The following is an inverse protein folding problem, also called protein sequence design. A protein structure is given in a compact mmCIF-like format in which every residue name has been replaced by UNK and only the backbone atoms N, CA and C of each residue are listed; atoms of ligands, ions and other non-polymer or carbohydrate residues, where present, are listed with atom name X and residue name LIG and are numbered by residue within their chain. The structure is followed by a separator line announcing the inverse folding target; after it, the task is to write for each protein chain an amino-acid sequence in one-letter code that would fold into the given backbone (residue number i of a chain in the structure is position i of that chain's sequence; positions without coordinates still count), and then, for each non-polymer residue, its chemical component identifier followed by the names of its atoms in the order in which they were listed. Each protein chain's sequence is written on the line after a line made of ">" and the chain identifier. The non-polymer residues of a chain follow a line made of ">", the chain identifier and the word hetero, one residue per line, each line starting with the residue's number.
data_IF_872448247133
#
_entry.id   IF_872448247133
#
_cell.length_a   1.000
_cell.length_b   1.000
_cell.length_c   1.000
_cell.angle_alpha   90.00
_cell.angle_beta   90.00
_cell.angle_gamma   90.00
#
_symmetry.space_group_name_H-M   'P 1'
#
loop_
_entity.id
_entity.type
_entity.pdbx_description
1 polymer ?
#
# COMPACT_ATOMS: atom_id res chain seq x y z
N UNK A 1 11.30 -22.31 -43.81
CA UNK A 1 10.91 -21.45 -42.94
C UNK A 1 10.45 -20.18 -42.78
N UNK A 2 9.21 -20.14 -43.06
CA UNK A 2 8.58 -18.64 -43.17
C UNK A 2 8.04 -18.32 -42.02
N UNK A 3 8.87 -17.12 -41.74
CA UNK A 3 8.45 -16.28 -40.63
C UNK A 3 7.18 -14.88 -40.69
N UNK A 4 5.86 -15.54 -40.58
CA UNK A 4 5.25 -14.63 -40.44
C UNK A 4 5.10 -13.91 -39.28
N UNK A 5 5.66 -12.28 -39.82
CA UNK A 5 4.93 -11.37 -38.78
C UNK A 5 3.37 -10.79 -38.38
N UNK A 6 3.10 -11.45 -37.60
CA UNK A 6 1.79 -10.62 -36.93
C UNK A 6 1.85 -9.40 -36.80
N UNK A 7 1.70 -8.71 -37.64
CA UNK A 7 1.76 -6.83 -37.32
C UNK A 7 -0.13 -6.94 -37.07
N UNK A 8 -0.05 -6.26 -35.88
CA UNK A 8 -1.18 -6.21 -34.91
C UNK A 8 -1.98 -4.85 -35.80
N UNK A 9 -3.50 -4.87 -35.77
CA UNK A 9 -4.03 -3.32 -36.60
C UNK A 9 -3.95 -2.33 -35.49
N UNK A 10 -3.21 -1.29 -35.88
CA UNK A 10 -3.83 -0.41 -35.59
C UNK A 10 -4.38 0.74 -36.04
N UNK A 11 -5.88 0.05 -35.35
CA UNK A 11 -7.38 0.93 -36.25
C UNK A 11 -7.59 2.26 -36.54
N UNK A 12 -7.06 2.99 -35.93
CA UNK A 12 -6.86 4.10 -35.94
C UNK A 12 -5.49 4.68 -37.12
N UNK A 13 -4.67 4.49 -37.68
CA UNK A 13 -3.63 4.51 -38.67
C UNK A 13 -4.57 4.35 -39.77
N UNK A 14 -5.41 3.55 -39.95
CA UNK A 14 -6.20 3.08 -41.34
C UNK A 14 -7.21 4.07 -41.68
N UNK A 15 -7.50 4.78 -40.71
CA UNK A 15 -8.67 5.50 -40.91
C UNK A 15 -8.18 6.94 -41.72
N UNK A 16 -7.18 7.47 -40.94
CA UNK A 16 -6.81 8.27 -41.62
C UNK A 16 -6.13 8.48 -43.04
N UNK A 17 -4.92 7.16 -43.12
CA UNK A 17 -4.26 6.93 -44.18
C UNK A 17 -6.00 6.65 -45.50
N UNK A 18 -6.81 6.03 -45.09
CA UNK A 18 -7.94 5.76 -45.92
C UNK A 18 -8.69 7.00 -46.66
N UNK A 19 -8.67 8.57 -45.52
CA UNK A 19 -8.89 9.50 -45.49
C UNK A 19 -8.20 10.64 -47.17
N UNK A 20 -6.81 9.66 -46.58
CA UNK A 20 -5.95 10.95 -47.49
C UNK A 20 -5.80 10.42 -49.06
N UNK A 21 -6.37 8.66 -49.33
CA UNK A 21 -6.11 8.24 -50.18
C UNK A 21 -7.27 8.51 -51.17
N UNK A 22 -8.45 8.90 -50.79
CA UNK A 22 -9.71 9.19 -51.03
C UNK A 22 -9.20 10.19 -51.84
N UNK A 23 -9.13 11.13 -51.26
CA UNK A 23 -8.20 12.71 -51.69
C UNK A 23 -7.55 12.21 -52.90
N UNK A 24 -6.16 11.61 -53.18
CA UNK A 24 -5.41 11.61 -54.00
C UNK A 24 -6.31 11.08 -55.18
N UNK A 25 -7.24 9.39 -55.03
CA UNK A 25 -7.69 8.87 -55.81
C UNK A 25 -8.41 9.51 -56.22
N UNK A 26 -9.55 10.67 -55.84
CA UNK A 26 -10.11 11.55 -56.45
C UNK A 26 -9.53 12.81 -57.56
N UNK A 27 -8.06 13.21 -56.78
CA UNK A 27 -7.20 14.12 -57.57
C UNK A 27 -7.15 13.52 -59.20
N UNK A 28 -6.83 11.97 -59.38
CA UNK A 28 -5.80 11.26 -60.34
C UNK A 28 -7.60 11.50 -61.34
N UNK A 29 -8.55 10.68 -60.73
CA UNK A 29 -10.01 10.63 -61.41
C UNK A 29 -10.15 12.09 -62.35
N UNK A 30 -10.00 13.41 -61.75
CA UNK A 30 -10.50 14.26 -62.39
C UNK A 30 -9.28 14.67 -63.44
N UNK A 31 -8.23 14.61 -62.72
CA UNK A 31 -6.53 14.81 -63.92
C UNK A 31 -6.77 13.98 -65.44
N UNK A 32 -7.27 12.78 -65.01
CA UNK A 32 -7.80 11.63 -66.37
C UNK A 32 -9.03 12.26 -66.68
N UNK A 33 -9.90 13.05 -66.09
CA UNK A 33 -11.02 13.29 -67.00
C UNK A 33 -10.87 14.64 -67.49
N UNK A 34 -10.21 15.47 -66.74
CA UNK A 34 -9.54 16.43 -67.92
C UNK A 34 -8.61 16.58 -68.83
N UNK A 35 -7.71 15.58 -68.69
CA UNK A 35 -6.70 15.06 -70.43
C UNK A 35 -7.67 14.36 -70.96
N UNK A 36 -8.79 13.40 -71.09
CA UNK A 36 -9.77 13.03 -71.79
C UNK A 36 -10.35 14.36 -72.46
N UNK A 37 -10.96 15.33 -71.69
CA UNK A 37 -11.77 16.59 -72.33
C UNK A 37 -10.72 17.68 -72.79
N UNK A 38 -9.67 17.17 -73.22
CA UNK A 38 -8.42 17.71 -74.03
C UNK A 38 -8.39 17.37 -76.05
N UNK A 39 -9.00 18.16 -76.67
CA UNK A 39 -8.84 18.32 -77.80
C UNK A 39 -7.92 19.17 -78.14
N UNK A 40 -6.72 18.53 -78.84
CA UNK A 40 -5.84 19.40 -79.36
C UNK A 40 -4.98 19.72 -78.43
N UNK A 41 -3.42 20.34 -78.99
CA UNK A 41 -2.48 21.42 -78.54
C UNK A 41 -2.94 22.48 -77.79
N UNK A 42 -2.98 22.35 -76.52
CA UNK A 42 -3.29 23.71 -76.12
C UNK A 42 -2.18 25.15 -75.94
N UNK A 43 -2.30 25.57 -75.98
CA UNK A 43 -1.51 27.11 -75.66
C UNK A 43 -1.04 27.01 -74.58
N UNK A 44 0.13 26.58 -74.14
CA UNK A 44 0.66 27.15 -72.48
C UNK A 44 1.03 28.41 -72.06
N UNK A 45 -0.57 28.94 -71.69
CA UNK A 45 -0.56 30.03 -71.52
C UNK A 45 0.05 29.85 -69.89
N UNK A 46 1.18 30.17 -69.61
CA UNK A 46 1.67 30.08 -68.25
C UNK A 46 0.51 31.37 -67.15
N UNK A 47 -0.46 30.72 -66.79
CA UNK A 47 -1.02 31.91 -65.83
C UNK A 47 -0.29 31.68 -64.25
N UNK A 48 0.73 32.83 -64.19
CA UNK A 48 1.37 33.22 -62.92
C UNK A 48 0.15 32.76 -61.89
N UNK A 49 -0.27 32.34 -61.49
CA UNK A 49 -1.30 32.19 -60.41
C UNK A 49 -0.15 32.33 -58.89
N UNK A 50 -0.02 33.92 -58.29
CA UNK A 50 0.57 33.55 -57.16
C UNK A 50 -0.23 33.56 -56.02
N UNK A 51 -0.37 32.26 -55.98
CA UNK A 51 -0.79 31.72 -54.06
C UNK A 51 -0.25 32.48 -53.16
N UNK A 52 -1.26 33.33 -52.71
CA UNK A 52 -0.72 33.94 -51.71
C UNK A 52 -1.10 33.05 -50.48
N UNK A 53 0.06 32.21 -49.76
CA UNK A 53 -0.50 31.44 -48.27
C UNK A 53 -0.33 32.43 -47.26
N UNK A 54 -0.35 33.85 -47.36
CA UNK A 54 -0.04 34.35 -45.95
C UNK A 54 -0.89 34.06 -44.94
N UNK A 55 -1.84 33.96 -45.14
CA UNK A 55 -3.35 33.80 -44.39
C UNK A 55 -3.61 32.43 -44.23
N UNK A 56 -2.49 31.05 -44.33
CA UNK A 56 -2.82 29.78 -44.18
C UNK A 56 -2.71 29.71 -42.94
N UNK A 57 -3.82 29.97 -42.11
CA UNK A 57 -3.34 29.06 -40.48
C UNK A 57 -3.72 27.44 -40.88
N UNK A 58 -2.94 26.72 -39.66
CA UNK A 58 -2.83 25.06 -39.93
C UNK A 58 -4.15 24.70 -39.01
N UNK A 59 -4.94 24.39 -39.47
CA UNK A 59 -6.17 24.17 -39.11
C UNK A 59 -5.83 22.66 -38.10
N UNK A 60 -6.24 22.93 -36.62
CA UNK A 60 -6.46 22.05 -35.80
C UNK A 60 -6.69 21.04 -36.12
N UNK A 61 -6.41 19.50 -36.16
CA UNK A 61 -6.92 18.35 -35.80
C UNK A 61 -7.41 17.71 -35.27
N UNK A 62 -8.69 18.02 -34.42
CA UNK A 62 -9.80 17.61 -33.43
C UNK A 62 -9.25 16.35 -32.95
N UNK A 63 -8.68 15.41 -34.06
CA UNK A 63 -9.08 13.98 -33.95
C UNK A 63 -7.40 13.99 -32.92
N UNK A 64 -6.43 14.34 -33.45
CA UNK A 64 -5.59 14.04 -33.23
C UNK A 64 -4.96 14.52 -31.69
N UNK A 65 -5.60 15.67 -31.15
CA UNK A 65 -5.25 15.79 -29.96
C UNK A 65 -5.91 15.17 -29.44
N UNK A 66 -7.25 14.38 -29.44
CA UNK A 66 -8.02 12.94 -28.67
C UNK A 66 -7.18 12.06 -28.52
N UNK A 67 -6.81 11.70 -29.55
CA UNK A 67 -5.34 10.58 -29.56
C UNK A 67 -4.52 10.40 -28.92
N UNK A 68 -3.81 12.16 -28.60
CA UNK A 68 -2.71 12.76 -27.51
C UNK A 68 -3.20 12.41 -26.38
N UNK A 69 -4.19 12.63 -25.44
CA UNK A 69 -5.30 12.56 -24.41
C UNK A 69 -5.10 11.38 -24.40
N UNK A 70 -5.77 10.53 -24.96
CA UNK A 70 -5.80 8.84 -24.70
C UNK A 70 -4.83 8.49 -24.51
N UNK A 71 -3.72 8.96 -25.28
CA UNK A 71 -2.53 8.26 -24.46
C UNK A 71 -1.87 8.59 -23.20
N UNK A 72 -1.86 9.98 -23.37
CA UNK A 72 -1.40 10.79 -21.70
C UNK A 72 -2.35 9.87 -20.54
N UNK A 73 -3.70 9.73 -20.95
CA UNK A 73 -3.90 9.16 -19.40
C UNK A 73 -3.96 7.83 -19.65
N UNK A 74 -3.51 7.19 -20.80
CA UNK A 74 -2.95 5.34 -20.74
C UNK A 74 -1.59 5.58 -19.75
N UNK A 75 -0.77 6.29 -19.91
CA UNK A 75 0.95 6.43 -19.35
C UNK A 75 0.28 6.88 -17.68
N UNK A 76 -0.19 8.22 -17.67
CA UNK A 76 -0.50 8.55 -16.26
C UNK A 76 -1.14 7.46 -15.18
N UNK A 77 -2.52 6.65 -16.39
CA UNK A 77 -2.59 4.93 -15.44
C UNK A 77 -1.77 3.74 -15.36
N UNK A 78 -0.47 3.80 -16.15
CA UNK A 78 0.30 2.84 -15.92
C UNK A 78 0.86 3.19 -14.56
N UNK A 79 1.77 4.58 -14.73
CA UNK A 79 2.41 5.06 -14.09
C UNK A 79 2.23 5.02 -12.41
N UNK A 80 0.64 5.88 -12.14
CA UNK A 80 0.12 5.50 -11.09
C UNK A 80 0.07 4.03 -10.60
N UNK A 81 -0.05 2.74 -11.42
CA UNK A 81 0.15 1.43 -10.76
C UNK A 81 1.54 1.06 -10.60
N UNK A 82 2.22 1.59 -10.90
CA UNK A 82 3.42 1.33 -11.09
C UNK A 82 3.96 2.00 -9.56
N UNK A 83 3.74 3.55 -9.55
CA UNK A 83 3.67 4.11 -8.39
C UNK A 83 2.99 3.02 -7.35
N UNK A 84 1.89 2.58 -7.45
CA UNK A 84 0.91 1.98 -6.42
C UNK A 84 1.69 0.81 -5.64
N UNK A 85 2.04 0.09 -6.74
CA UNK A 85 2.81 -0.89 -6.72
C UNK A 85 4.27 -1.05 -5.54
N UNK A 86 4.94 0.20 -5.91
CA UNK A 86 6.69 0.62 -5.54
C UNK A 86 5.68 1.33 -4.25
N UNK A 87 4.75 2.04 -3.98
CA UNK A 87 4.55 2.16 -2.53
C UNK A 87 3.92 1.04 -1.77
N UNK A 88 2.99 0.09 -2.41
CA UNK A 88 2.92 -1.27 -1.72
C UNK A 88 4.12 -2.08 -1.13
N UNK A 89 5.03 -2.51 -1.93
CA UNK A 89 6.19 -3.03 -1.27
C UNK A 89 6.67 -2.08 -0.10
N UNK A 90 7.07 -0.81 -0.48
CA UNK A 90 7.64 0.09 0.63
C UNK A 90 7.04 -0.38 2.04
N UNK A 91 5.50 -0.24 2.23
CA UNK A 91 4.43 -0.35 3.16
C UNK A 91 4.31 -2.10 4.07
N UNK A 92 4.49 -3.03 2.80
CA UNK A 92 4.61 -4.02 3.45
C UNK A 92 6.40 -4.19 4.08
N UNK A 93 7.21 -3.59 3.87
CA UNK A 93 8.69 -3.44 4.32
C UNK A 93 8.38 -2.90 5.71
N UNK A 94 7.82 -1.82 6.25
CA UNK A 94 7.42 -1.29 7.11
C UNK A 94 6.57 -1.57 8.04
N UNK A 95 5.10 -2.45 7.57
CA UNK A 95 4.76 -3.44 8.55
C UNK A 95 5.41 -4.57 9.07
N UNK A 96 6.51 -5.25 7.97
CA UNK A 96 6.83 -6.48 8.48
C UNK A 96 8.09 -6.19 9.74
N UNK A 97 8.53 -4.87 9.84
CA UNK A 97 9.37 -4.35 11.04
C UNK A 97 8.55 -4.00 12.00
N UNK A 98 7.22 -3.02 12.16
CA UNK A 98 6.47 -3.10 13.02
C UNK A 98 5.99 -4.21 13.42
N UNK A 99 5.95 -5.37 12.70
CA UNK A 99 5.35 -6.58 13.41
C UNK A 99 6.56 -7.18 14.24
N UNK A 100 7.63 -7.14 13.90
CA UNK A 100 8.66 -7.87 14.27
C UNK A 100 9.09 -7.49 15.89
N UNK A 101 9.04 -5.65 15.63
CA UNK A 101 9.40 -5.10 16.72
C UNK A 101 7.98 -5.23 18.00
N UNK A 102 7.03 -5.50 17.40
CA UNK A 102 6.15 -6.04 18.90
C UNK A 102 6.08 -7.32 19.37
N UNK A 103 6.90 -8.16 18.36
CA UNK A 103 7.04 -9.38 18.93
C UNK A 103 7.89 -9.53 19.74
N UNK A 104 9.76 -8.70 19.37
CA UNK A 104 9.91 -8.35 20.22
C UNK A 104 9.98 -8.55 21.70
N UNK A 105 8.89 -7.15 21.86
CA UNK A 105 8.53 -6.36 22.97
C UNK A 105 7.84 -7.46 24.00
N UNK A 106 7.10 -8.35 23.15
CA UNK A 106 6.43 -9.55 23.93
C UNK A 106 7.19 -10.35 24.65
N UNK A 107 8.34 -11.61 23.88
CA UNK A 107 9.54 -12.21 24.12
C UNK A 107 9.96 -11.32 25.36
N UNK A 108 10.32 -9.97 25.10
CA UNK A 108 10.75 -9.37 26.19
C UNK A 108 10.07 -9.24 27.39
N UNK A 109 9.10 -9.23 27.42
CA UNK A 109 8.21 -8.82 28.42
C UNK A 109 7.80 -10.28 29.30
N UNK A 110 7.69 -11.49 28.03
CA UNK A 110 7.47 -12.58 28.57
C UNK A 110 8.53 -13.19 29.61
N UNK A 111 10.10 -12.78 29.06
CA UNK A 111 11.27 -12.99 29.49
C UNK A 111 11.34 -12.47 30.74
N UNK A 112 11.19 -11.30 31.30
CA UNK A 112 10.79 -10.57 32.53
C UNK A 112 9.94 -10.69 33.46
N UNK A 113 9.02 -10.94 32.67
CA UNK A 113 8.07 -12.04 33.99
C UNK A 113 8.52 -13.28 34.28
N UNK A 114 9.13 -13.74 33.80
CA UNK A 114 9.35 -15.13 34.03
C UNK A 114 10.51 -15.30 34.76
N UNK A 115 11.83 -13.88 34.81
CA UNK A 115 12.83 -13.20 35.79
C UNK A 115 12.41 -12.99 36.98
N UNK A 116 11.45 -12.56 36.80
CA UNK A 116 10.62 -11.74 38.37
C UNK A 116 9.99 -13.07 39.09
N UNK A 117 8.94 -13.91 38.51
CA UNK A 117 8.70 -15.16 39.00
C UNK A 117 9.88 -15.99 39.65
N UNK A 118 10.85 -16.65 39.20
CA UNK A 118 12.04 -16.81 39.80
C UNK A 118 12.40 -15.96 40.62
N UNK A 119 12.82 -14.43 40.67
CA UNK A 119 13.08 -13.68 42.24
C UNK A 119 12.32 -14.05 42.87
N UNK A 120 10.97 -13.91 42.54
CA UNK A 120 9.99 -14.07 43.83
C UNK A 120 9.94 -15.57 44.60
N UNK A 121 10.06 -16.47 43.69
CA UNK A 121 10.27 -18.12 44.22
C UNK A 121 11.36 -17.88 44.89
N UNK A 122 12.59 -17.40 45.08
CA UNK A 122 14.06 -17.38 45.39
C UNK A 122 13.77 -16.46 46.65
N UNK A 123 12.96 -15.33 46.78
CA UNK A 123 12.51 -14.46 47.84
C UNK A 123 11.71 -15.05 48.72
N UNK A 124 10.30 -15.74 48.61
CA UNK A 124 9.73 -16.71 49.36
C UNK A 124 10.65 -18.09 49.56
N UNK A 125 11.67 -18.20 49.32
CA UNK A 125 12.52 -20.00 50.08
C UNK A 125 12.38 -19.72 51.19
N UNK A 126 11.55 -20.24 51.87
CA UNK A 126 11.25 -20.51 53.47
C UNK A 126 12.75 -20.54 54.01
N UNK A 127 13.66 -21.37 53.51
CA UNK A 127 14.87 -21.83 54.02
C UNK A 127 16.11 -20.49 53.84
N UNK A 128 15.83 -19.77 52.60
CA UNK A 128 16.44 -18.82 53.07
C UNK A 128 16.36 -17.62 53.88
N UNK A 129 14.73 -17.29 54.22
CA UNK A 129 13.79 -16.64 55.38
C UNK A 129 14.58 -17.12 56.42
N UNK A 130 14.54 -18.55 57.25
CA UNK A 130 14.93 -18.67 58.37
C UNK A 130 16.38 -18.84 58.71
N UNK A 131 17.16 -18.81 57.46
CA UNK A 131 18.44 -18.94 57.64
C UNK A 131 19.34 -17.25 58.12
N UNK A 132 18.39 -16.43 56.95
CA UNK A 132 18.19 -14.59 57.22
C UNK A 132 17.68 -14.08 58.58
N UNK A 133 16.57 -14.78 59.42
CA UNK A 133 16.07 -14.62 60.32
C UNK A 133 16.96 -14.73 61.89
N UNK A 134 17.34 -16.40 61.32
CA UNK A 134 18.65 -16.33 62.50
C UNK A 134 19.78 -15.47 62.75
N UNK A 135 20.06 -14.77 61.34
CA UNK A 135 21.35 -14.22 61.11
C UNK A 135 21.19 -13.20 61.84
N UNK A 136 19.84 -12.37 62.13
CA UNK A 136 19.59 -11.27 62.53
C UNK A 136 18.98 -11.75 63.94
N UNK A 137 19.07 -13.04 64.76
CA UNK A 137 18.96 -12.70 66.25
C UNK A 137 16.96 -13.75 66.38
N UNK A 138 16.67 -13.19 65.29
CA UNK A 138 15.41 -13.82 65.31
C UNK A 138 15.11 -15.44 65.52
N UNK A 139 14.46 -15.70 66.59
CA UNK A 139 13.73 -17.53 66.92
C UNK A 139 12.61 -17.76 66.43
N UNK A 140 12.02 -18.77 66.11
CA UNK A 140 10.63 -18.82 66.05
C UNK A 140 9.95 -19.03 67.80
N UNK A 141 8.63 -18.51 67.66
CA UNK A 141 7.97 -17.68 68.89
C UNK A 141 7.61 -19.16 69.99
N UNK A 142 7.91 -18.96 70.77
CA UNK A 142 7.61 -20.24 72.25
C UNK A 142 5.72 -20.20 71.89
N UNK A 143 5.28 -21.45 72.29
CA UNK A 143 3.51 -21.12 72.03
C UNK A 143 3.44 -20.48 73.69
N UNK A 144 2.52 -19.64 73.29
CA UNK A 144 2.22 -18.61 74.15
C UNK A 144 2.47 -17.04 74.24
N UNK A 145 3.73 -16.90 73.31
CA UNK A 145 4.57 -15.38 73.20
C UNK A 145 3.20 -14.72 72.31
N UNK A 146 2.78 -14.88 71.48
CA UNK A 146 2.25 -13.89 70.24
C UNK A 146 1.08 -13.21 70.78
N UNK A 147 1.01 -12.32 71.14
CA UNK A 147 -0.08 -11.32 71.17
C UNK A 147 -0.82 -10.88 70.17
N UNK A 148 -2.26 -11.18 69.63
CA UNK A 148 -2.60 -10.39 68.62
C UNK A 148 -3.09 -9.29 69.52
N UNK A 149 -2.85 -8.05 68.55
CA UNK A 149 -3.90 -6.46 69.38
C UNK A 149 -5.06 -6.59 69.14
N UNK A 150 -5.47 -7.53 67.99
CA UNK A 150 -7.17 -7.73 67.97
C UNK A 150 -7.81 -9.00 68.55
N UNK A 151 -6.87 -9.46 69.11
CA UNK A 151 -7.68 -10.72 69.51
C UNK A 151 -8.31 -10.39 71.21
N UNK A 152 -9.04 -9.22 71.29
CA UNK A 152 -9.90 -9.51 72.12
C UNK A 152 -11.11 -10.65 72.53
N UNK A 153 -10.31 -11.82 72.93
CA UNK A 153 -10.91 -13.01 73.10
C UNK A 153 -11.96 -12.91 73.66
N UNK A 154 -13.42 -12.72 73.62
CA UNK A 154 -15.10 -12.89 74.14
C UNK A 154 -15.01 -14.47 73.58
N UNK A 155 -14.58 -15.82 74.26
CA UNK A 155 -14.90 -16.95 73.44
C UNK A 155 -16.32 -17.09 73.64
N UNK A 156 -17.57 -16.67 73.81
CA UNK A 156 -18.68 -16.89 73.89
C UNK A 156 -19.84 -15.77 72.98
N UNK A 157 -18.40 -14.89 72.15
CA UNK A 157 -19.67 -13.75 71.08
C UNK A 157 -19.94 -14.68 69.60
N UNK A 158 -20.97 -14.48 69.22
CA UNK A 158 -21.45 -15.53 68.20
C UNK A 158 -20.85 -14.68 66.78
N UNK A 159 -19.98 -15.55 66.69
CA UNK A 159 -19.31 -16.05 65.36
C UNK A 159 -20.35 -15.22 64.27
N UNK A 160 -20.57 -14.08 63.41
CA UNK A 160 -20.78 -14.02 62.55
C UNK A 160 -20.07 -14.03 61.28
N UNK A 161 -20.53 -15.22 60.26
CA UNK A 161 -19.54 -15.50 59.24
C UNK A 161 -19.64 -14.74 58.12
N UNK A 162 -18.49 -13.71 57.91
CA UNK A 162 -18.49 -12.66 57.21
C UNK A 162 -17.30 -13.02 56.24
N UNK A 163 -18.55 -13.29 55.04
CA UNK A 163 -17.83 -14.49 53.60
C UNK A 163 -17.49 -12.98 53.03
N UNK A 164 -15.89 -13.01 52.92
CA UNK A 164 -15.18 -11.73 52.45
C UNK A 164 -14.99 -12.31 50.70
N UNK A 165 -15.74 -11.87 49.48
CA UNK A 165 -15.88 -12.40 48.07
C UNK A 165 -14.47 -12.38 47.88
N UNK A 166 -13.87 -13.00 47.40
CA UNK A 166 -12.61 -13.38 46.85
C UNK A 166 -13.06 -13.12 45.44
N UNK A 167 -12.39 -11.59 44.70
CA UNK A 167 -12.31 -11.36 43.62
C UNK A 167 -11.00 -11.72 42.99
N UNK A 168 -11.61 -12.28 41.71
CA UNK A 168 -10.66 -12.65 40.92
C UNK A 168 -9.98 -11.64 40.20
N UNK A 169 -8.64 -11.56 40.86
CA UNK A 169 -7.54 -10.21 40.17
C UNK A 169 -7.33 -10.62 38.50
N UNK A 170 -7.79 -10.18 37.73
CA UNK A 170 -7.82 -9.61 36.54
C UNK A 170 -6.45 -8.25 36.20
N UNK A 171 -5.64 -9.48 35.63
CA UNK A 171 -5.06 -8.88 34.52
C UNK A 171 -3.83 -9.32 33.58
#
# INVERSE_FOLDING_TARGET
>A
MATQAIAAPTGFESITRRSKDWAVERNLSLLAAQQRARRGPTPEIFFVKRFDNTRLVKAADPVRVKEMRLFACAMAVLFGLIMMYGWQHLSSIEYGYRIESEKQKLQQLEEQNRQLRLNEAQLGDPARIDHMARQLGLTAPQPGQVVRPDAVSDPNAPALAEATPIFPSVR
#
